data_IF_126702299267
#
_entry.id   IF_126702299267
#
_cell.length_a   1.000
_cell.length_b   1.000
_cell.length_c   1.000
_cell.angle_alpha   90.00
_cell.angle_beta   90.00
_cell.angle_gamma   90.00
#
_symmetry.space_group_name_H-M   'P 1'
#
loop_
_entity.id
_entity.type
_entity.pdbx_description
1 polymer ?
#
# COMPACT_ATOMS: atom_id res chain seq x y z
N UNK A 1 -16.40 7.50 -8.39
CA UNK A 1 -17.04 8.11 -7.46
C UNK A 1 -15.69 8.90 -6.71
N UNK A 2 -15.74 9.87 -6.23
CA UNK A 2 -14.33 10.88 -5.98
C UNK A 2 -14.58 10.98 -4.20
N UNK A 3 -13.64 10.64 -3.49
CA UNK A 3 -13.38 10.95 -2.35
C UNK A 3 -12.39 11.87 -1.79
N UNK A 4 -12.83 13.04 -0.89
CA UNK A 4 -11.45 14.00 -0.28
C UNK A 4 -10.34 12.33 0.81
N UNK A 5 -9.34 12.62 0.79
CA UNK A 5 -8.53 11.85 1.75
C UNK A 5 -7.92 12.72 2.94
N UNK A 6 -7.66 11.81 3.94
CA UNK A 6 -6.74 12.01 4.85
C UNK A 6 -5.37 11.35 4.81
N UNK A 7 -4.59 12.10 4.82
CA UNK A 7 -2.75 11.26 5.05
C UNK A 7 -2.60 11.11 6.34
N UNK A 8 -3.19 10.39 7.12
CA UNK A 8 -2.85 10.17 8.78
C UNK A 8 -1.56 9.20 8.78
N UNK A 9 -0.32 9.85 9.78
CA UNK A 9 0.51 9.34 9.73
C UNK A 9 1.47 8.81 8.81
N UNK A 10 0.75 9.44 6.89
CA UNK A 10 1.19 8.72 5.94
C UNK A 10 0.25 7.69 4.87
N UNK A 11 -0.80 7.36 6.15
CA UNK A 11 -1.50 6.68 5.92
C UNK A 11 -3.17 7.05 5.14
N UNK A 12 -3.84 6.48 3.90
CA UNK A 12 -4.84 7.05 3.22
C UNK A 12 -6.01 6.37 4.57
N UNK A 13 -6.91 7.73 4.82
CA UNK A 13 -8.36 7.56 5.54
C UNK A 13 -9.35 8.05 4.40
N UNK A 14 -10.02 7.22 4.47
CA UNK A 14 -11.28 8.14 3.55
C UNK A 14 -12.69 8.06 4.67
N UNK A 15 -13.64 8.84 4.33
CA UNK A 15 -14.93 8.99 5.25
C UNK A 15 -15.98 8.52 3.96
N UNK A 16 -16.80 7.41 4.25
CA UNK A 16 -18.02 7.33 3.02
C UNK A 16 -19.16 6.51 3.72
N UNK A 17 -20.22 7.48 4.43
CA UNK A 17 -21.36 7.85 5.29
C UNK A 17 -21.06 7.63 6.54
N UNK A 18 -20.78 6.86 7.39
CA UNK A 18 -20.66 6.50 8.75
C UNK A 18 -19.08 6.18 9.25
N UNK A 19 -18.95 5.26 7.87
CA UNK A 19 -17.34 4.77 7.87
C UNK A 19 -16.31 5.61 7.73
N UNK A 20 -14.83 5.18 8.24
CA UNK A 20 -13.46 5.95 8.58
C UNK A 20 -12.73 4.80 7.92
N UNK A 21 -12.49 4.47 6.55
CA UNK A 21 -11.61 3.39 5.48
C UNK A 21 -10.34 4.33 5.88
N UNK A 22 -9.58 3.05 6.10
CA UNK A 22 -7.95 2.77 5.68
C UNK A 22 -7.76 1.95 4.60
N UNK A 23 -7.40 2.88 3.38
CA UNK A 23 -7.14 2.03 1.75
C UNK A 23 -6.11 1.36 2.22
N UNK A 24 -5.70 -0.13 2.02
CA UNK A 24 -4.34 -0.59 2.25
C UNK A 24 -4.45 -1.97 1.00
N UNK A 25 -3.76 -1.45 0.01
CA UNK A 25 -3.25 -2.42 -1.04
C UNK A 25 -2.43 -3.45 -0.75
N UNK A 26 -1.78 -3.48 0.30
CA UNK A 26 -1.06 -4.19 0.94
C UNK A 26 -1.82 -5.77 1.88
N UNK A 27 -3.34 -5.17 2.03
CA UNK A 27 -4.32 -6.50 2.29
C UNK A 27 -4.97 -6.99 1.70
N UNK A 28 -5.05 -8.74 1.61
CA UNK A 28 -5.83 -8.96 0.36
C UNK A 28 -7.21 -9.32 0.89
N UNK A 29 -7.64 -9.04 2.20
CA UNK A 29 -9.05 -9.29 2.90
C UNK A 29 -9.58 -7.70 3.56
N UNK A 30 -11.05 -7.18 3.17
CA UNK A 30 -11.11 -6.09 3.69
C UNK A 30 -11.80 -6.60 5.14
N UNK A 31 -11.51 -6.44 6.10
CA UNK A 31 -11.75 -5.95 7.46
C UNK A 31 -12.52 -5.21 7.82
N UNK A 32 -14.05 -5.29 8.38
CA UNK A 32 -14.76 -4.11 8.65
C UNK A 32 -15.73 -4.96 10.03
N UNK A 33 -15.49 -3.65 10.90
CA UNK A 33 -16.53 -3.66 12.39
C UNK A 33 -17.99 -4.61 11.95
N UNK A 34 -18.46 -4.68 10.95
CA UNK A 34 -19.83 -5.58 10.26
C UNK A 34 -19.55 -6.62 9.52
N UNK A 35 -19.81 -7.55 9.03
CA UNK A 35 -20.12 -8.44 8.23
C UNK A 35 -20.23 -7.99 6.49
N UNK A 36 -20.33 -6.83 6.85
CA UNK A 36 -20.69 -6.30 4.85
C UNK A 36 -20.97 -4.35 5.06
N UNK A 37 -20.36 -4.32 4.26
CA UNK A 37 -20.25 -2.97 3.46
C UNK A 37 -20.63 -1.82 2.70
N UNK A 38 -21.47 -1.15 2.69
CA UNK A 38 -22.27 -0.56 1.33
C UNK A 38 -21.17 0.61 0.91
N UNK A 39 -20.18 0.36 -0.11
CA UNK A 39 -19.37 1.30 -0.84
C UNK A 39 -19.83 1.82 -2.50
N UNK A 40 -19.90 2.95 -2.78
CA UNK A 40 -19.96 3.12 -3.98
C UNK A 40 -21.31 2.72 -4.81
N UNK A 41 -22.26 2.87 -4.10
CA UNK A 41 -23.60 2.38 -4.03
C UNK A 41 -23.87 0.46 -4.10
N UNK A 42 -22.49 -0.31 -3.85
CA UNK A 42 -22.44 -1.74 -3.93
C UNK A 42 -22.24 -2.11 -2.53
N UNK A 43 -23.20 -3.23 -2.22
CA UNK A 43 -22.71 -4.26 -0.82
C UNK A 43 -21.12 -5.25 -0.96
N UNK A 44 -21.24 -4.98 -0.28
CA UNK A 44 -19.86 -6.28 -0.15
C UNK A 44 -19.82 -7.18 1.26
N UNK A 45 -19.32 -8.45 1.04
CA UNK A 45 -19.23 -9.42 2.20
C UNK A 45 -17.67 -8.92 3.03
N UNK A 46 -17.56 -8.24 4.02
CA UNK A 46 -16.31 -8.54 5.09
C UNK A 46 -16.18 -9.51 6.04
N UNK A 47 -14.93 -9.60 6.43
CA UNK A 47 -14.32 -10.08 7.51
C UNK A 47 -14.25 -9.07 8.75
N UNK A 48 -14.51 -9.60 9.90
CA UNK A 48 -14.06 -8.82 11.58
C UNK A 48 -12.86 -9.10 11.41
N UNK A 49 -12.29 -10.34 11.30
CA UNK A 49 -11.06 -10.38 11.64
C UNK A 49 -10.01 -10.87 10.64
N UNK A 50 -8.76 -10.98 10.54
CA UNK A 50 -8.12 -11.63 9.29
C UNK A 50 -6.41 -11.72 10.08
N UNK A 51 -6.42 -13.18 10.43
CA UNK A 51 -5.34 -13.25 11.19
C UNK A 51 -4.74 -12.86 12.52
N UNK A 52 -6.00 -12.67 13.43
CA UNK A 52 -5.78 -12.38 14.70
C UNK A 52 -5.83 -10.50 14.17
N UNK A 53 -5.72 -9.74 13.11
CA UNK A 53 -6.22 -8.14 13.36
C UNK A 53 -7.75 -8.38 13.06
N UNK A 54 -7.89 -7.00 13.42
CA UNK A 54 -10.01 -6.58 14.01
C UNK A 54 -9.23 -5.01 13.42
N UNK A 55 -10.20 -4.33 13.44
CA UNK A 55 -10.75 -3.15 13.50
C UNK A 55 -10.10 -2.25 14.27
N UNK A 56 -10.39 -2.44 15.81
CA UNK A 56 -10.17 -2.56 16.95
C UNK A 56 -8.85 -2.25 17.25
N UNK A 57 -7.91 -3.40 16.83
CA UNK A 57 -6.67 -3.51 17.05
C UNK A 57 -6.12 -2.69 16.06
N UNK A 58 -6.52 -2.07 14.85
CA UNK A 58 -5.49 -1.38 13.73
C UNK A 58 -6.08 0.00 14.53
N UNK A 59 -7.05 0.20 14.84
CA UNK A 59 -7.32 1.79 15.62
C UNK A 59 -6.64 2.05 16.28
N UNK A 60 -6.53 1.07 17.94
CA UNK A 60 -4.98 1.16 18.64
C UNK A 60 -4.19 1.43 18.16
N UNK A 61 -3.83 0.59 17.17
CA UNK A 61 -1.53 0.75 16.44
C UNK A 61 -1.99 2.02 15.75
N UNK A 62 -3.15 2.19 14.52
CA UNK A 62 -3.16 3.69 14.05
C UNK A 62 -2.91 4.97 15.30
N UNK A 63 -3.38 4.62 16.36
CA UNK A 63 -4.31 5.97 17.08
C UNK A 63 -5.00 6.59 16.33
N UNK A 64 -5.73 6.07 15.52
CA UNK A 64 -6.67 6.71 15.05
C UNK A 64 -8.18 5.91 14.80
N UNK A 65 -9.73 6.14 15.28
CA UNK A 65 -10.66 5.29 15.12
C UNK A 65 -11.03 4.62 13.88
N UNK A 66 -10.35 3.55 13.26
CA UNK A 66 -11.33 3.01 11.88
C UNK A 66 -12.65 2.24 12.11
N UNK A 67 -13.47 2.23 10.83
CA UNK A 67 -14.42 1.29 10.96
C UNK A 67 -14.08 0.02 10.29
N UNK A 68 -13.35 0.29 8.89
CA UNK A 68 -12.79 -0.54 7.91
C UNK A 68 -11.35 -0.60 7.69
N UNK A 69 -10.57 -1.48 7.34
CA UNK A 69 -9.42 -1.97 6.10
C UNK A 69 -9.89 -2.30 5.08
N UNK A 70 -9.54 -1.72 4.21
CA UNK A 70 -10.32 -1.75 2.43
C UNK A 70 -8.84 -2.78 2.09
N UNK A 71 -8.90 -3.86 1.85
CA UNK A 71 -8.00 -4.54 0.89
C UNK A 71 -8.32 -4.81 -0.25
N UNK A 72 -7.90 -5.92 -1.11
CA UNK A 72 -7.73 -5.81 -2.58
C UNK A 72 -8.95 -6.55 -2.92
N UNK A 73 -9.75 -7.30 -1.94
CA UNK A 73 -10.60 -7.89 -2.30
C UNK A 73 -11.90 -6.88 -2.91
N UNK A 74 -11.92 -5.72 -2.31
CA UNK A 74 -12.76 -4.76 -2.74
C UNK A 74 -12.26 -3.89 -3.22
N UNK A 75 -10.98 -3.43 -3.24
CA UNK A 75 -10.18 -2.47 -4.45
C UNK A 75 -10.33 -2.98 -5.58
N UNK A 76 -10.07 -4.35 -5.76
CA UNK A 76 -10.12 -4.77 -7.47
C UNK A 76 -11.57 -4.89 -8.30
N UNK A 77 -12.64 -4.29 -7.06
CA UNK A 77 -13.93 -4.03 -7.80
C UNK A 77 -13.67 -2.94 -8.54
N UNK A 78 -12.72 -1.94 -8.87
CA UNK A 78 -12.37 -0.38 -9.41
C UNK A 78 -11.30 -0.31 -10.11
N UNK A 79 -11.06 0.43 -10.98
CA UNK A 79 -10.21 1.29 -10.95
C UNK A 79 -9.85 2.42 -9.87
N UNK A 80 -9.03 2.22 -9.41
CA UNK A 80 -8.29 3.43 -8.29
C UNK A 80 -7.55 4.08 -8.59
N UNK A 81 -7.83 5.61 -8.22
CA UNK A 81 -6.92 6.52 -8.97
C UNK A 81 -6.42 7.43 -7.20
N UNK A 82 -5.25 7.49 -6.91
CA UNK A 82 -4.64 7.67 -5.88
C UNK A 82 -3.76 9.52 -6.84
N UNK A 83 -4.66 10.15 -5.63
CA UNK A 83 -4.29 11.54 -5.93
C UNK A 83 -3.72 11.97 -4.70
N UNK A 84 -2.47 11.86 -4.25
CA UNK A 84 -1.90 12.56 -3.13
C UNK A 84 -1.64 13.95 -2.70
N UNK A 85 -1.49 14.44 -3.65
CA UNK A 85 -1.14 15.83 -4.39
C UNK A 85 -2.50 16.73 -3.96
N UNK A 86 -3.35 16.37 -4.62
CA UNK A 86 -4.72 16.86 -4.60
C UNK A 86 -5.46 16.26 -3.04
N UNK A 87 -4.73 15.23 -2.15
CA UNK A 87 -5.53 14.86 -1.08
C UNK A 87 -6.78 14.26 -1.93
N UNK A 88 -7.05 13.26 -2.71
CA UNK A 88 -7.98 12.72 -3.40
C UNK A 88 -8.39 11.19 -3.49
N UNK A 89 -9.08 10.44 -3.74
CA UNK A 89 -9.01 8.92 -4.64
C UNK A 89 -10.19 8.59 -4.82
N UNK A 90 -10.47 8.57 -6.35
CA UNK A 90 -11.30 8.30 -7.38
C UNK A 90 -11.63 6.68 -7.85
N UNK A 91 -12.61 6.42 -7.54
CA UNK A 91 -12.83 4.98 -7.74
C UNK A 91 -14.11 5.31 -8.49
N UNK A 92 -13.48 4.67 -9.96
CA UNK A 92 -13.94 4.59 -11.42
C UNK A 92 -14.84 2.95 -11.92
N UNK A 93 -15.54 3.11 -12.34
CA UNK A 93 -15.78 1.76 -13.35
C UNK A 93 -14.53 0.88 -13.96
N UNK A 94 -14.60 0.15 -14.55
CA UNK A 94 -13.72 -0.87 -15.07
C UNK A 94 -13.85 -0.64 -16.62
N UNK A 95 -14.85 0.26 -17.28
CA UNK A 95 -15.33 0.59 -18.43
C UNK A 95 -14.42 2.03 -18.60
N UNK A 96 -13.71 2.83 -17.28
CA UNK A 96 -13.23 3.68 -17.99
C UNK A 96 -11.99 3.33 -18.08
N UNK A 97 -10.88 4.41 -19.23
CA UNK A 97 -9.66 4.02 -19.50
C UNK A 97 -8.62 4.71 -18.51
N UNK A 98 -7.63 3.85 -18.47
CA UNK A 98 -6.70 4.44 -17.69
C UNK A 98 -5.38 5.65 -18.50
N UNK A 99 -4.99 6.43 -17.51
CA UNK A 99 -4.63 7.92 -18.09
C UNK A 99 -3.44 8.04 -17.73
N UNK A 100 -2.09 8.47 -18.81
CA UNK A 100 -1.18 8.17 -17.81
C UNK A 100 -0.15 7.44 -18.91
N UNK A 101 1.28 6.99 -18.29
CA UNK A 101 2.00 5.44 -18.68
C UNK A 101 1.51 4.71 -18.15
N UNK A 102 1.16 3.36 -18.67
CA UNK A 102 0.71 2.01 -18.58
C UNK A 102 1.38 0.80 -18.78
N UNK A 103 1.76 0.73 -17.28
CA UNK A 103 2.26 -0.79 -17.33
C UNK A 103 1.92 -2.29 -16.30
N UNK A 104 2.06 -2.56 -17.30
CA UNK A 104 1.87 -4.64 -16.37
C UNK A 104 2.06 -4.42 -14.95
N UNK A 105 1.57 -4.79 -14.09
CA UNK A 105 1.73 -5.36 -13.01
C UNK A 105 1.66 -6.74 -12.59
N UNK A 106 2.13 -7.35 -11.59
CA UNK A 106 2.28 -8.80 -11.41
C UNK A 106 1.35 -9.45 -9.80
N UNK A 107 0.66 -10.28 -9.62
CA UNK A 107 -0.08 -10.15 -8.59
C UNK A 107 1.07 -11.69 -7.74
N UNK A 108 0.54 -11.72 -6.53
CA UNK A 108 0.53 -12.87 -5.63
C UNK A 108 -0.34 -12.55 -4.36
N UNK A 109 -0.68 -13.44 -4.13
CA UNK A 109 -1.68 -14.26 -2.91
C UNK A 109 -2.96 -12.92 -2.97
N UNK A 110 -3.04 -12.33 -3.78
CA UNK A 110 -4.11 -10.63 -3.34
C UNK A 110 -3.23 -9.80 -3.98
N UNK A 111 -2.24 -9.37 -3.73
CA UNK A 111 -1.15 -8.46 -3.62
C UNK A 111 -0.16 -8.11 -4.86
N UNK A 112 -0.25 -6.50 -5.31
CA UNK A 112 0.16 -6.29 -6.39
C UNK A 112 1.92 -5.72 -6.12
N UNK A 113 2.75 -5.72 -7.65
CA UNK A 113 4.01 -5.87 -7.51
C UNK A 113 4.31 -5.54 -8.75
N UNK A 114 5.67 -4.43 -8.70
CA UNK A 114 6.55 -3.85 -9.62
C UNK A 114 7.44 -4.30 -9.38
N UNK A 115 8.41 -3.63 -10.89
CA UNK A 115 9.91 -3.71 -10.67
C UNK A 115 10.66 -2.52 -10.17
N UNK A 116 11.10 -2.14 -9.61
CA UNK A 116 12.00 -0.98 -9.63
C UNK A 116 13.56 -1.64 -9.73
N UNK A 117 14.01 -0.22 -10.06
CA UNK A 117 15.62 -0.31 -10.24
C UNK A 117 16.26 -0.02 -8.82
N UNK A 118 16.94 -0.42 -8.21
CA UNK A 118 17.82 0.06 -7.04
C UNK A 118 19.40 -0.56 -6.97
N UNK A 119 19.83 0.97 -7.24
CA UNK A 119 21.22 0.58 -7.25
C UNK A 119 21.46 -0.18 -8.35
N UNK A 120 20.67 0.11 -10.03
CA UNK A 120 21.18 -0.46 -10.60
C UNK A 120 20.67 -2.04 -11.12
N UNK A 121 20.44 -2.66 -9.89
CA UNK A 121 19.63 -4.24 -9.83
C UNK A 121 17.85 -3.94 -10.38
N UNK A 122 17.71 -4.49 -10.66
CA UNK A 122 16.11 -4.87 -10.88
C UNK A 122 15.42 -5.79 -9.67
N UNK A 123 14.65 -4.99 -8.97
CA UNK A 123 13.98 -5.53 -7.88
C UNK A 123 12.45 -5.74 -8.03
N UNK A 124 11.99 -7.02 -7.35
CA UNK A 124 10.39 -6.80 -7.52
C UNK A 124 9.98 -6.31 -5.82
N UNK A 125 8.81 -5.71 -6.09
CA UNK A 125 8.37 -5.10 -4.76
C UNK A 125 6.68 -4.98 -4.65
N UNK A 126 6.19 -5.00 -3.09
CA UNK A 126 4.87 -5.40 -3.44
C UNK A 126 4.70 -3.69 -3.32
N UNK A 127 3.42 -3.33 -3.36
CA UNK A 127 2.92 -2.35 -3.52
C UNK A 127 1.56 -2.18 -2.58
N UNK A 128 2.22 -1.03 -1.65
CA UNK A 128 1.43 -1.16 -0.49
C UNK A 128 1.00 0.37 0.09
N UNK A 129 -0.63 0.56 0.13
CA UNK A 129 -0.78 2.18 0.75
C UNK A 129 -0.60 2.10 2.11
N UNK A 130 -0.96 1.07 2.74
CA UNK A 130 -1.04 0.59 3.86
C UNK A 130 0.72 0.55 5.06
N UNK A 131 1.77 1.02 3.96
CA UNK A 131 2.80 1.37 4.33
C UNK A 131 3.26 2.48 4.51
N UNK A 132 3.44 3.25 5.60
CA UNK A 132 3.78 4.45 5.50
C UNK A 132 5.52 5.08 5.43
N UNK A 133 6.36 3.76 5.37
CA UNK A 133 7.36 4.16 4.67
C UNK A 133 7.25 2.91 4.07
N UNK A 134 8.72 2.96 3.13
CA UNK A 134 9.41 1.62 2.63
C UNK A 134 10.14 0.61 3.09
N UNK A 135 10.05 -0.37 2.40
CA UNK A 135 10.68 -1.41 3.04
C UNK A 135 11.38 -2.20 2.04
N UNK A 136 12.55 -2.49 2.31
CA UNK A 136 13.48 -3.42 1.28
C UNK A 136 14.41 -4.68 2.45
N UNK A 137 15.06 -5.45 1.35
CA UNK A 137 15.91 -6.53 1.91
C UNK A 137 17.34 -5.66 2.45
N UNK A 138 18.10 -6.20 3.85
CA UNK A 138 19.18 -5.36 3.94
C UNK A 138 20.36 -5.45 2.81
N UNK A 139 20.51 -6.66 2.46
CA UNK A 139 21.15 -6.42 1.00
C UNK A 139 21.48 -5.04 0.54
N UNK A 140 20.37 -4.85 0.23
CA UNK A 140 20.22 -3.46 -0.61
C UNK A 140 20.85 -1.99 0.62
N UNK A 141 20.88 -2.37 1.50
CA UNK A 141 21.24 -1.16 2.40
C UNK A 141 22.46 -1.49 3.41
N UNK A 142 23.27 -2.63 2.95
CA UNK A 142 24.19 -2.88 3.99
C UNK A 142 25.56 -1.96 3.52
N UNK A 143 25.28 -1.27 2.42
CA UNK A 143 26.15 -0.22 1.79
C UNK A 143 26.19 1.46 2.35
N UNK A 144 25.44 1.26 3.06
CA UNK A 144 24.63 2.99 3.25
C UNK A 144 25.05 2.85 4.79
N UNK A 145 25.03 4.52 5.17
CA UNK A 145 25.46 5.08 6.91
C UNK A 145 23.45 4.74 7.09
N UNK A 146 23.28 4.48 8.15
CA UNK A 146 21.55 4.32 8.33
C UNK A 146 21.43 5.90 8.91
N UNK A 147 20.53 6.53 8.85
CA UNK A 147 20.06 8.13 9.03
C UNK A 147 19.72 8.05 10.73
N UNK A 148 19.52 6.45 11.08
CA UNK A 148 18.74 6.32 12.45
C UNK A 148 17.77 5.57 12.42
N UNK A 149 17.05 5.45 13.51
CA UNK A 149 15.87 4.33 13.65
C UNK A 149 14.31 4.95 13.61
N UNK A 150 13.34 4.03 12.92
CA UNK A 150 12.09 4.70 12.99
C UNK A 150 11.29 3.35 13.66
N UNK A 151 10.22 3.58 14.16
CA UNK A 151 9.53 3.25 15.17
C UNK A 151 8.14 3.05 14.03
N UNK A 152 7.88 1.65 13.95
CA UNK A 152 6.34 1.31 12.87
C UNK A 152 5.83 -0.11 13.67
N UNK A 153 4.71 -0.42 12.86
CA UNK A 153 4.05 -1.51 13.34
C UNK A 153 3.84 -2.49 11.98
N UNK A 154 3.62 -3.45 11.98
CA UNK A 154 2.67 -4.21 11.00
C UNK A 154 1.31 -4.82 11.83
N UNK A 155 0.20 -4.68 11.27
CA UNK A 155 -0.56 -5.62 12.52
C UNK A 155 -0.56 -7.02 12.90
N UNK A 156 0.16 -8.27 11.59
CA UNK A 156 0.80 -9.33 12.09
C UNK A 156 1.62 -9.37 13.21
N UNK A 157 2.60 -9.04 13.84
CA UNK A 157 3.60 -8.39 14.35
C UNK A 157 3.52 -7.46 15.50
N UNK A 158 3.09 -6.74 15.51
CA UNK A 158 2.94 -5.21 16.46
C UNK A 158 4.15 -4.42 16.28
N UNK A 159 4.36 -3.60 16.90
CA UNK A 159 5.17 -2.80 16.86
C UNK A 159 6.85 -3.62 16.72
N UNK A 160 7.47 -2.66 16.23
CA UNK A 160 8.98 -2.69 16.21
C UNK A 160 9.74 -1.57 15.57
N UNK A 161 11.18 -1.52 15.44
CA UNK A 161 11.96 -0.45 15.32
C UNK A 161 12.72 -1.12 13.98
N UNK A 162 13.42 -0.11 13.33
CA UNK A 162 13.98 -0.75 11.92
C UNK A 162 15.26 0.41 12.04
N UNK A 163 16.05 -0.03 11.25
CA UNK A 163 16.98 1.31 10.76
C UNK A 163 16.50 2.06 9.61
N UNK A 164 16.75 3.17 9.32
CA UNK A 164 16.45 3.88 7.94
C UNK A 164 17.24 4.31 7.30
N UNK A 165 16.71 4.39 5.86
CA UNK A 165 17.95 4.67 4.59
C UNK A 165 17.19 5.38 3.78
N UNK A 166 17.65 6.62 2.86
CA UNK A 166 17.31 6.88 2.02
C UNK A 166 18.05 6.69 0.47
N UNK A 167 16.96 6.09 -0.10
CA UNK A 167 17.92 5.33 -1.65
C UNK A 167 17.19 5.80 -2.50
N UNK A 168 17.39 5.97 -4.29
CA UNK A 168 17.06 6.58 -5.06
C UNK A 168 16.59 5.03 -5.93
N UNK A 169 15.09 5.31 -6.00
CA UNK A 169 14.57 4.29 -6.75
C UNK A 169 14.38 5.13 -7.89
N UNK A 170 14.54 4.15 -9.15
CA UNK A 170 13.56 4.17 -10.30
C UNK A 170 12.41 3.54 -10.94
N UNK A 171 11.37 4.07 -10.98
CA UNK A 171 10.42 3.31 -11.55
C UNK A 171 9.78 3.85 -13.27
N UNK A 172 10.15 2.64 -13.93
CA UNK A 172 10.51 2.97 -15.26
C UNK A 172 11.19 4.43 -15.81
N UNK A 173 12.44 4.51 -15.64
CA UNK A 173 12.89 5.50 -15.69
C UNK A 173 12.81 6.98 -14.75
N UNK A 174 12.11 6.85 -13.79
CA UNK A 174 11.74 7.92 -13.16
C UNK A 174 12.72 7.83 -11.98
N UNK A 175 13.23 8.91 -11.70
CA UNK A 175 14.25 8.42 -10.43
C UNK A 175 13.44 9.10 -9.29
N UNK A 176 13.92 8.76 -8.15
CA UNK A 176 13.16 9.36 -6.88
C UNK A 176 13.55 8.84 -5.97
N UNK A 177 13.43 9.84 -4.41
CA UNK A 177 13.85 9.53 -3.27
C UNK A 177 13.30 8.53 -2.48
N UNK A 178 13.44 6.90 -1.89
CA UNK A 178 12.32 6.92 -1.18
C UNK A 178 12.99 6.50 0.32
N UNK A 179 12.43 6.43 1.29
CA UNK A 179 12.47 6.21 2.73
C UNK A 179 12.27 4.64 2.80
N UNK A 180 13.63 3.85 3.09
CA UNK A 180 13.34 2.75 3.78
C UNK A 180 13.75 2.46 4.64
N UNK A 181 13.24 1.62 5.44
CA UNK A 181 13.21 0.49 6.81
C UNK A 181 13.50 -1.05 6.09
N UNK A 182 14.50 -1.69 7.12
CA UNK A 182 14.99 -3.14 6.74
C UNK A 182 13.22 -3.99 7.32
N UNK A 183 13.02 -4.92 6.51
CA UNK A 183 12.22 -6.02 7.64
C UNK A 183 12.64 -6.50 8.52
N UNK A 184 11.80 -7.15 9.73
CA UNK A 184 12.45 -7.80 10.45
C UNK A 184 12.75 -9.23 9.70
N UNK A 185 13.90 -9.78 10.21
CA UNK A 185 13.77 -11.04 9.39
C UNK A 185 13.24 -11.90 8.88
N UNK A 186 11.97 -12.53 9.81
CA UNK A 186 11.11 -13.43 9.46
C UNK A 186 10.32 -12.99 8.51
N UNK A 187 9.73 -11.58 8.51
CA UNK A 187 9.36 -11.06 6.86
C UNK A 187 9.96 -11.43 5.90
N UNK A 188 10.82 -11.00 6.16
CA UNK A 188 12.40 -10.77 4.40
C UNK A 188 11.81 -12.37 4.47
N UNK A 189 11.87 -12.99 5.50
CA UNK A 189 11.66 -14.70 4.87
C UNK A 189 10.61 -15.04 4.18
N UNK A 190 9.62 -14.48 4.79
CA UNK A 190 8.16 -14.31 4.02
C UNK A 190 7.94 -13.80 2.58
N UNK A 191 8.40 -12.75 2.59
CA UNK A 191 8.37 -11.80 1.26
C UNK A 191 9.42 -12.49 0.01
N UNK A 192 10.34 -13.15 0.67
CA UNK A 192 11.44 -13.81 -0.29
C UNK A 192 10.86 -15.44 -0.87
N UNK A 193 10.16 -15.66 -0.07
CA UNK A 193 9.33 -17.51 -0.78
C UNK A 193 8.22 -16.49 -1.93
N UNK A 194 7.96 -15.38 -2.06
CA UNK A 194 7.35 -15.01 -2.91
C UNK A 194 7.94 -14.12 -4.19
N UNK A 195 9.66 -14.59 -4.21
CA UNK A 195 10.38 -13.92 -5.56
C UNK A 195 10.56 -12.31 -5.03
N UNK A 196 9.74 -11.28 -3.99
CA UNK A 196 9.77 -10.21 -3.62
C UNK A 196 10.79 -9.72 -2.85
N UNK A 197 11.52 -8.47 -2.99
CA UNK A 197 12.53 -8.10 -2.21
C UNK A 197 12.52 -7.21 -0.98
N UNK A 198 10.94 -6.26 -1.11
CA UNK A 198 9.98 -5.63 -0.25
C UNK A 198 8.99 -5.39 -0.77
N UNK A 199 8.75 -4.00 0.01
CA UNK A 199 7.25 -3.17 0.11
C UNK A 199 7.88 -1.78 -0.37
N UNK A 200 6.92 -0.88 -1.31
CA UNK A 200 7.00 -0.14 -1.81
C UNK A 200 6.01 0.59 -1.19
N UNK A 201 5.83 1.72 -0.04
CA UNK A 201 4.66 2.35 -0.15
C UNK A 201 4.64 4.41 0.08
N UNK A 202 4.08 4.59 0.66
CA UNK A 202 3.60 6.10 0.74
C UNK A 202 4.34 7.24 -0.23
N UNK A 203 6.44 7.01 -0.27
CA UNK A 203 7.03 7.88 -1.30
C UNK A 203 6.24 7.16 -2.70
N UNK A 204 6.45 6.48 -3.20
CA UNK A 204 5.82 5.81 -4.56
C UNK A 204 4.25 6.83 -4.43
N UNK A 205 3.61 6.31 -3.78
CA UNK A 205 2.16 6.99 -4.51
C UNK A 205 2.12 8.89 -3.98
N UNK A 206 3.17 9.55 -3.18
CA UNK A 206 3.70 10.78 -3.50
C UNK A 206 4.20 11.38 -4.33
N UNK A 207 4.85 10.78 -5.02
CA UNK A 207 5.48 11.10 -6.10
C UNK A 207 4.89 10.82 -7.55
N UNK A 208 4.12 9.84 -7.50
CA UNK A 208 3.33 9.87 -8.48
C UNK A 208 1.87 10.12 -8.69
N UNK A 209 1.07 10.24 -9.51
CA UNK A 209 -0.31 10.10 -9.48
C UNK A 209 -0.68 8.59 -10.08
N UNK A 210 -1.15 8.19 -9.16
CA UNK A 210 -1.53 6.38 -9.65
C UNK A 210 -2.50 5.96 -10.18
N UNK A 211 -3.36 5.17 -10.75
CA UNK A 211 -4.61 4.68 -10.88
C UNK A 211 -3.86 3.22 -10.88
N UNK A 212 -4.72 2.14 -10.14
CA UNK A 212 -4.55 0.61 -10.50
C UNK A 212 -5.67 0.22 -10.69
N UNK A 213 -5.73 -0.39 -11.76
CA UNK A 213 -6.70 -1.43 -12.34
C UNK A 213 -6.27 -3.19 -11.71
N UNK A 214 -6.83 -3.27 -10.53
CA UNK A 214 -6.11 -4.73 -10.10
C UNK A 214 -6.93 -5.78 -10.66
N UNK A 215 -8.06 -5.73 -11.03
CA UNK A 215 -8.88 -7.14 -12.24
C UNK A 215 -8.21 -6.87 -13.53
N UNK A 216 -7.36 -6.16 -14.01
CA UNK A 216 -6.81 -6.35 -15.27
C UNK A 216 -5.27 -6.30 -15.37
N UNK A 217 -4.63 -6.38 -14.03
CA UNK A 217 -3.24 -6.23 -13.62
C UNK A 217 -2.29 -5.22 -14.34
N UNK A 218 -2.87 -3.89 -14.51
CA UNK A 218 -2.61 -2.66 -14.97
C UNK A 218 -3.02 -1.65 -13.60
N UNK A 219 -1.19 -0.88 -14.02
CA UNK A 219 -1.07 0.10 -13.18
C UNK A 219 -1.09 1.96 -14.44
N UNK A 220 -1.13 2.89 -13.98
CA UNK A 220 -0.91 3.87 -14.72
C UNK A 220 -0.51 5.08 -13.83
N UNK A 221 0.13 6.08 -14.32
CA UNK A 221 1.16 6.64 -13.28
C UNK A 221 1.06 8.09 -14.47
N UNK A 222 1.23 8.91 -13.44
CA UNK A 222 1.50 10.63 -14.47
C UNK A 222 2.74 11.37 -13.33
N UNK A 223 3.72 12.17 -13.37
CA UNK A 223 4.54 13.56 -12.93
C UNK A 223 3.90 14.37 -12.99
#
# INVERSE_FOLDING_TARGET
MKFPITLFDKHILLHSNENIILVDTGSPVTIHSENQITFCNQTFDCSKEYFGVTVERLSDMLGSPITTLMGTDILSEFIVVYDYENQMIEFKSHENQLEGNIVEITQNMGLSMIDLILQGEQVKVFIDTGAKISYIDKKFTQDFESQGTLEDFNPMIGEFTTESYTLDADFEGNKFSVLFGNLPEMFQAILSLSGVAGVIGYDFFNHFNVSMDLKNNLLSYKK
#
